data_IF_559856802004
#
_entry.id   IF_559856802004
#
_cell.length_a   1.000
_cell.length_b   1.000
_cell.length_c   1.000
_cell.angle_alpha   90.00
_cell.angle_beta   90.00
_cell.angle_gamma   90.00
#
_symmetry.space_group_name_H-M   'P 1'
#
loop_
_entity.id
_entity.type
_entity.pdbx_description
1 polymer ?
#
# COMPACT_ATOMS: atom_id res chain seq x y z
N UNK A 1 23.65 -8.50 23.70
CA UNK A 1 23.29 -9.66 23.34
C UNK A 1 21.58 -9.82 22.68
N UNK A 2 20.97 -9.09 22.70
CA UNK A 2 19.77 -8.91 22.03
C UNK A 2 19.23 -7.91 21.20
N UNK A 3 20.46 -7.02 20.89
CA UNK A 3 20.28 -6.35 19.76
C UNK A 3 20.72 -6.52 18.37
N UNK A 4 21.91 -7.72 18.68
CA UNK A 4 22.20 -8.37 17.49
C UNK A 4 21.17 -9.53 16.68
N UNK A 5 20.41 -10.39 17.64
CA UNK A 5 19.28 -10.52 17.14
C UNK A 5 18.29 -9.71 16.10
N UNK A 6 17.41 -8.63 16.93
CA UNK A 6 16.82 -7.66 15.95
C UNK A 6 17.81 -6.62 14.98
N UNK A 7 19.17 -6.90 14.93
CA UNK A 7 19.71 -6.57 13.44
C UNK A 7 19.55 -7.50 12.54
N UNK A 8 19.66 -8.83 12.72
CA UNK A 8 20.11 -9.87 12.10
C UNK A 8 18.71 -10.27 11.75
N UNK A 9 17.41 -9.99 12.25
CA UNK A 9 16.41 -10.26 11.88
C UNK A 9 15.54 -9.24 11.11
N UNK A 10 16.28 -7.81 11.10
CA UNK A 10 15.44 -6.86 10.06
C UNK A 10 16.28 -6.77 9.39
N UNK A 11 17.86 -7.55 8.77
CA UNK A 11 18.20 -7.48 7.84
C UNK A 11 17.49 -8.57 6.89
N UNK A 12 17.32 -9.80 7.28
CA UNK A 12 16.76 -10.79 7.04
C UNK A 12 15.48 -10.58 6.27
N UNK A 13 14.68 -9.32 7.34
CA UNK A 13 13.17 -8.88 6.63
C UNK A 13 13.39 -7.99 5.82
N UNK A 14 14.21 -7.29 5.94
CA UNK A 14 14.38 -6.22 4.62
C UNK A 14 14.37 -7.31 3.04
N UNK A 15 15.30 -8.08 3.25
CA UNK A 15 15.35 -8.75 1.62
C UNK A 15 14.08 -9.31 1.30
N UNK A 16 13.04 -9.71 2.19
CA UNK A 16 11.63 -10.52 1.98
C UNK A 16 11.18 -9.18 1.64
N UNK A 17 11.18 -8.09 2.47
CA UNK A 17 9.56 -7.01 2.01
C UNK A 17 10.04 -6.07 0.69
N UNK A 18 11.50 -6.43 -0.03
CA UNK A 18 11.69 -5.29 -1.22
C UNK A 18 10.95 -6.53 -2.06
N UNK A 19 10.99 -7.70 -1.82
CA UNK A 19 10.84 -9.11 -3.07
C UNK A 19 9.29 -8.88 -3.04
N UNK A 20 8.15 -9.09 -1.81
CA UNK A 20 7.30 -8.76 -1.87
C UNK A 20 6.57 -7.61 -2.54
N UNK A 21 6.95 -6.60 -1.83
CA UNK A 21 7.40 -5.48 -2.68
C UNK A 21 6.76 -5.35 -4.54
N UNK A 22 7.66 -6.11 -4.85
CA UNK A 22 8.55 -6.17 -6.16
C UNK A 22 7.59 -7.24 -7.27
N UNK A 23 7.13 -7.92 -6.22
CA UNK A 23 5.98 -9.17 -6.81
C UNK A 23 4.50 -8.25 -6.86
N UNK A 24 4.17 -7.63 -5.63
CA UNK A 24 3.05 -7.15 -5.79
C UNK A 24 2.92 -5.94 -6.66
N UNK A 25 3.94 -5.52 -6.96
CA UNK A 25 3.96 -4.28 -8.56
C UNK A 25 3.65 -4.89 -9.12
N UNK A 26 4.28 -6.30 -10.04
CA UNK A 26 4.13 -7.13 -11.13
C UNK A 26 2.51 -7.30 -10.85
N UNK A 27 2.28 -8.13 -10.02
CA UNK A 27 0.75 -8.84 -9.82
C UNK A 27 -0.20 -7.76 -9.93
N UNK A 28 0.19 -6.14 -9.91
CA UNK A 28 -0.85 -4.98 -10.08
C UNK A 28 -0.83 -4.66 -11.48
N UNK A 29 0.21 -4.97 -12.15
CA UNK A 29 0.36 -4.19 -13.69
C UNK A 29 -0.29 -5.90 -14.14
N UNK A 30 0.00 -6.64 -14.34
CA UNK A 30 -0.93 -8.17 -14.55
C UNK A 30 -2.31 -7.19 -14.54
N UNK A 31 -2.80 -6.74 -13.24
CA UNK A 31 -4.33 -6.72 -12.76
C UNK A 31 -4.92 -8.01 -12.11
N UNK A 32 -3.63 -8.67 -11.69
CA UNK A 32 -3.67 -9.49 -10.27
C UNK A 32 -3.90 -8.75 -8.75
N UNK A 33 -4.80 -7.98 -8.87
CA UNK A 33 -5.55 -7.23 -7.59
C UNK A 33 -5.10 -7.42 -6.35
N UNK A 34 -5.64 -8.73 -6.35
CA UNK A 34 -6.17 -9.51 -5.32
C UNK A 34 -4.95 -10.05 -4.59
N UNK A 35 -4.15 -10.55 -5.36
CA UNK A 35 -2.66 -11.09 -4.95
C UNK A 35 -1.54 -9.91 -5.09
N UNK A 36 -2.00 -8.82 -5.58
CA UNK A 36 -1.05 -7.59 -5.36
C UNK A 36 -1.42 -6.97 -3.93
N UNK A 37 -2.55 -7.41 -3.36
CA UNK A 37 -3.11 -6.73 -2.18
C UNK A 37 -1.98 -7.77 -1.38
N UNK A 38 -2.46 -8.65 -1.03
CA UNK A 38 -1.82 -9.63 -0.59
C UNK A 38 -0.53 -9.38 -0.09
N UNK A 39 0.78 -9.64 -1.18
CA UNK A 39 2.12 -9.35 -1.49
C UNK A 39 1.86 -7.92 -0.99
N UNK A 40 1.63 -6.88 -1.01
CA UNK A 40 1.83 -5.18 -0.68
C UNK A 40 1.31 -5.16 1.36
N UNK A 41 0.43 -6.07 1.76
CA UNK A 41 0.68 -5.98 3.16
C UNK A 41 1.41 -7.13 3.89
N UNK A 42 1.86 -7.80 3.32
CA UNK A 42 3.21 -8.52 3.82
C UNK A 42 4.54 -7.35 3.62
N UNK A 43 4.48 -6.71 2.33
CA UNK A 43 5.76 -5.75 2.64
C UNK A 43 5.25 -4.74 3.45
N UNK A 44 4.01 -4.50 4.18
CA UNK A 44 3.65 -3.18 5.10
C UNK A 44 3.97 -3.99 6.30
N UNK A 45 3.74 -5.64 6.85
CA UNK A 45 3.82 -6.12 7.99
C UNK A 45 5.94 -6.12 7.95
N UNK A 46 6.58 -5.81 7.16
CA UNK A 46 8.03 -5.98 7.41
C UNK A 46 8.76 -4.25 7.64
N UNK A 47 7.62 -3.72 6.43
CA UNK A 47 8.06 -2.01 6.64
C UNK A 47 6.92 -1.42 6.62
N UNK A 48 6.38 -1.15 7.89
CA UNK A 48 4.69 -0.67 8.25
C UNK A 48 4.99 1.20 8.06
N UNK A 49 5.98 1.48 8.43
CA UNK A 49 6.28 2.87 7.88
C UNK A 49 6.47 3.61 6.46
N UNK A 50 6.85 2.94 5.99
CA UNK A 50 6.70 3.21 4.05
C UNK A 50 5.43 3.11 3.49
N UNK A 51 4.90 5.13 3.60
CA UNK A 51 4.01 5.43 3.05
C UNK A 51 3.62 4.99 1.33
N UNK A 52 4.81 4.62 0.70
CA UNK A 52 4.35 4.61 -0.46
C UNK A 52 4.09 2.74 -0.47
N UNK A 53 4.21 1.80 0.11
CA UNK A 53 3.64 0.74 -0.04
C UNK A 53 2.11 0.52 0.15
N UNK A 54 1.57 1.81 1.53
CA UNK A 54 0.05 2.28 1.80
C UNK A 54 -0.53 2.66 0.88
N UNK A 55 0.12 4.12 -0.27
CA UNK A 55 -0.49 4.05 -1.30
C UNK A 55 -0.89 2.97 -2.33
N UNK A 56 0.73 2.73 -2.64
CA UNK A 56 -0.09 1.36 -3.49
C UNK A 56 -0.93 0.50 -3.00
N UNK A 57 -1.18 -0.15 -1.98
CA UNK A 57 -2.01 -0.92 -1.48
C UNK A 57 -3.51 -0.47 -1.48
N UNK A 58 -3.49 0.87 -1.79
CA UNK A 58 -4.96 1.46 -1.50
C UNK A 58 -5.39 1.96 -2.80
N UNK A 59 -3.87 1.87 -4.12
CA UNK A 59 -4.54 1.93 -5.52
C UNK A 59 -4.95 0.02 -5.65
N UNK A 60 -4.30 -0.73 -5.31
CA UNK A 60 -4.82 -1.62 -5.43
C UNK A 60 -6.01 -2.75 -5.20
N UNK A 61 -6.47 -2.02 -4.13
CA UNK A 61 -7.81 -1.81 -3.59
C UNK A 61 -8.84 -0.90 -4.16
N UNK A 62 -8.77 -0.76 -4.82
CA UNK A 62 -8.92 0.77 -5.71
C UNK A 62 -9.98 0.23 -7.16
N UNK A 63 -8.21 -0.84 -7.54
CA UNK A 63 -8.71 -1.67 -8.89
C UNK A 63 -9.27 -2.85 -8.43
N UNK A 64 -9.34 -3.58 -7.36
CA UNK A 64 -10.45 -4.68 -7.03
C UNK A 64 -11.87 -4.12 -6.92
N UNK A 65 -12.08 -2.90 -7.02
CA UNK A 65 -13.37 -2.39 -6.40
C UNK A 65 -14.00 -2.24 -4.59
N UNK A 66 -13.03 -2.71 -4.01
CA UNK A 66 -12.86 -2.82 -2.87
C UNK A 66 -12.69 -0.97 -1.96
N UNK A 67 -13.89 -0.55 -2.71
CA UNK A 67 -13.21 1.25 -2.50
C UNK A 67 -13.53 1.61 -0.92
N UNK A 68 -14.58 1.26 -0.15
CA UNK A 68 -13.86 1.77 1.13
C UNK A 68 -12.58 1.23 2.05
N UNK A 69 -12.24 -0.02 1.73
CA UNK A 69 -11.10 -0.09 1.91
C UNK A 69 -9.64 0.77 1.43
N UNK A 70 -9.64 1.16 -0.13
CA UNK A 70 -9.14 1.78 -0.76
C UNK A 70 -8.94 3.44 -0.15
N UNK A 71 -10.31 4.03 0.70
CA UNK A 71 -10.58 5.39 1.08
C UNK A 71 -9.47 5.28 2.43
N UNK A 72 -9.80 4.15 2.99
CA UNK A 72 -9.50 4.05 4.46
C UNK A 72 -7.74 4.21 4.06
N UNK A 73 -7.27 3.41 3.31
CA UNK A 73 -5.65 3.25 3.12
C UNK A 73 -5.34 4.41 2.55
N UNK A 74 -5.72 5.23 1.55
CA UNK A 74 -5.69 6.58 1.23
C UNK A 74 -5.41 7.60 2.05
N UNK A 75 -6.16 7.23 3.28
CA UNK A 75 -6.35 8.31 4.22
C UNK A 75 -5.36 7.75 5.15
N UNK A 76 -4.89 6.96 5.64
CA UNK A 76 -3.34 6.48 6.34
C UNK A 76 -2.31 6.92 5.78
N UNK A 77 -2.33 6.50 4.14
CA UNK A 77 -1.41 7.38 3.61
C UNK A 77 -1.01 8.87 3.88
N UNK A 78 -2.32 9.43 3.76
CA UNK A 78 -2.26 11.14 3.85
C UNK A 78 -1.70 10.93 5.26
N UNK A 79 -2.00 10.66 6.46
CA UNK A 79 -2.13 10.94 7.67
C UNK A 79 0.08 10.36 7.96
N UNK A 80 0.57 9.79 7.10
CA UNK A 80 1.72 9.36 6.97
C UNK A 80 3.08 10.58 6.77
N UNK A 81 2.61 11.06 5.78
CA UNK A 81 3.08 12.41 5.15
C UNK A 81 2.90 13.81 5.77
N UNK A 82 3.62 14.94 5.31
CA UNK A 82 3.35 16.16 5.38
C UNK A 82 3.68 16.97 3.97
N UNK A 83 3.89 16.94 3.22
CA UNK A 83 3.84 16.79 1.86
C UNK A 83 2.62 17.31 1.52
N UNK A 84 2.61 18.24 1.09
CA UNK A 84 1.38 19.31 0.68
C UNK A 84 0.83 18.36 -0.72
N UNK A 85 1.92 17.66 -1.90
CA UNK A 85 1.75 17.47 -2.51
C UNK A 85 1.18 15.97 -3.08
N UNK A 86 1.80 15.17 -1.83
CA UNK A 86 1.04 13.78 -1.07
C UNK A 86 0.21 13.55 -1.03
N UNK A 87 -0.36 14.51 -0.10
CA UNK A 87 -1.57 14.93 0.51
C UNK A 87 -3.08 15.53 -0.38
N UNK A 88 -2.80 15.89 -1.47
CA UNK A 88 -3.09 16.41 -2.83
C UNK A 88 -3.68 15.16 -3.35
N UNK A 89 -2.29 14.28 -4.16
CA UNK A 89 -2.48 13.19 -4.41
C UNK A 89 -3.57 12.27 -3.43
N UNK A 90 -3.37 12.04 -2.38
CA UNK A 90 -4.10 11.28 -1.68
C UNK A 90 -5.99 11.40 -1.74
N UNK A 91 -6.17 12.95 -1.87
CA UNK A 91 -7.07 12.97 -1.76
C UNK A 91 -7.95 13.32 -3.59
N UNK A 92 -6.85 13.59 -4.47
CA UNK A 92 -6.92 12.93 -5.70
C UNK A 92 -7.54 11.90 -6.03
N UNK A 93 -6.80 10.63 -5.50
CA UNK A 93 -7.34 9.34 -5.63
C UNK A 93 -8.52 8.50 -4.79
N UNK A 94 -8.75 9.36 -3.27
CA UNK A 94 -9.94 9.26 -2.49
C UNK A 94 -11.25 9.86 -3.33
N UNK A 95 -11.34 10.82 -4.11
CA UNK A 95 -12.23 11.68 -5.16
C UNK A 95 -12.53 10.29 -6.47
N UNK A 96 -11.54 10.06 -7.01
CA UNK A 96 -11.56 9.35 -7.83
C UNK A 96 -12.18 7.70 -7.88
N UNK A 97 -12.04 7.58 -6.36
CA UNK A 97 -12.80 5.87 -6.17
C UNK A 97 -14.43 6.47 -5.67
N UNK A 98 -14.52 7.53 -4.80
CA UNK A 98 -15.66 7.95 -4.51
C UNK A 98 -16.60 8.17 -6.13
N UNK A 99 -16.42 8.90 -7.18
CA UNK A 99 -16.83 8.77 -8.38
C UNK A 99 -16.55 7.88 -8.85
N UNK A 100 -16.28 6.98 -8.84
CA UNK A 100 -16.20 5.11 -9.50
C UNK A 100 -17.12 4.52 -8.66
N UNK A 101 -17.65 4.72 -7.22
CA UNK A 101 -18.54 4.10 -6.47
C UNK A 101 -19.75 4.79 -6.90
N UNK A 102 -19.68 5.72 -7.36
CA UNK A 102 -21.40 6.35 -7.78
C UNK A 102 -21.59 5.93 -8.80
N UNK A 103 -21.12 4.94 -9.74
CA UNK A 103 -21.47 4.72 -11.07
C UNK A 103 -22.21 3.33 -11.37
N UNK A 104 -22.52 2.98 -9.76
CA UNK A 104 -23.07 1.61 -10.20
C UNK A 104 -24.40 1.17 -9.73
N UNK A 105 -24.65 2.33 -8.87
CA UNK A 105 -26.21 2.73 -8.56
C UNK A 105 -27.19 2.82 -9.68
#
# INVERSE_FOLDING_TARGET
MRYIWALLISFLLLGASIEDARKANEAYDEGNYDEAISLYKKAIDADPENAKLHFNLASALAKSGQSEKAIRTFEQYKSMTTSAEEKAKANYNIGKVLSDNQKWD
#
